data_IF_809455585318
#
_entry.id   IF_809455585318
#
_cell.length_a   1.000
_cell.length_b   1.000
_cell.length_c   1.000
_cell.angle_alpha   90.00
_cell.angle_beta   90.00
_cell.angle_gamma   90.00
#
_symmetry.space_group_name_H-M   'P 1'
#
loop_
_entity.id
_entity.type
_entity.pdbx_description
1 polymer ?
#
# COMPACT_ATOMS: atom_id res chain seq x y z
N UNK A 1 10.22 -0.69 -0.71
CA UNK A 1 9.71 0.56 -0.73
C UNK A 1 9.76 1.11 0.49
N UNK A 2 9.84 0.65 1.70
CA UNK A 2 10.14 1.45 2.86
C UNK A 2 11.63 0.99 3.33
N UNK A 3 12.62 -0.12 2.93
CA UNK A 3 13.93 -0.38 2.87
C UNK A 3 14.90 0.92 2.59
N UNK A 4 15.36 1.81 3.10
CA UNK A 4 16.28 2.83 3.13
C UNK A 4 15.44 4.23 2.95
N UNK A 5 14.39 4.08 3.36
CA UNK A 5 13.31 5.29 3.21
C UNK A 5 13.10 5.86 4.58
N UNK A 6 14.07 6.71 5.18
CA UNK A 6 14.11 7.33 6.79
C UNK A 6 12.21 7.96 6.27
N UNK A 7 12.48 8.70 5.48
CA UNK A 7 10.91 9.35 5.04
C UNK A 7 9.72 8.59 5.93
N UNK A 8 9.73 7.51 4.77
CA UNK A 8 8.54 6.15 5.08
C UNK A 8 8.40 5.74 6.28
N UNK A 9 9.38 5.25 7.05
CA UNK A 9 9.98 4.11 8.02
C UNK A 9 9.71 5.69 9.72
N UNK A 10 9.69 6.78 9.27
CA UNK A 10 9.39 7.77 10.64
C UNK A 10 7.83 8.01 10.28
N UNK A 11 7.34 8.43 9.17
CA UNK A 11 6.05 8.29 9.33
C UNK A 11 4.94 7.33 9.68
N UNK A 12 5.50 5.89 9.10
CA UNK A 12 4.36 5.01 8.98
C UNK A 12 4.70 4.87 10.84
N UNK A 13 6.05 4.76 11.73
CA UNK A 13 6.37 4.76 12.91
C UNK A 13 5.14 5.89 14.10
N UNK A 14 5.32 7.23 13.31
CA UNK A 14 4.75 7.83 14.35
C UNK A 14 3.36 7.85 14.18
N UNK A 15 2.71 6.58 12.90
CA UNK A 15 0.98 6.48 13.25
C UNK A 15 0.71 5.31 14.70
N UNK A 16 1.82 4.94 15.31
CA UNK A 16 1.50 3.81 16.41
C UNK A 16 1.31 4.69 17.46
N UNK A 17 1.69 5.85 17.91
CA UNK A 17 1.48 6.89 19.47
C UNK A 17 -0.04 7.53 18.62
N UNK A 18 -0.29 8.11 16.93
CA UNK A 18 -1.38 9.02 17.11
C UNK A 18 -2.18 7.78 17.21
N UNK A 19 -2.34 6.84 16.76
CA UNK A 19 -3.51 5.99 17.17
C UNK A 19 -3.32 5.37 18.32
N UNK A 20 -2.63 5.26 19.12
CA UNK A 20 -2.66 5.13 20.71
C UNK A 20 -3.35 6.17 21.57
N UNK A 21 -2.94 7.62 20.82
CA UNK A 21 -3.45 8.65 21.25
C UNK A 21 -4.93 8.95 20.87
N UNK A 22 -5.14 8.60 19.87
CA UNK A 22 -6.70 8.47 19.14
C UNK A 22 -7.63 7.38 19.92
N UNK A 23 -7.08 6.09 20.57
CA UNK A 23 -7.89 5.14 20.81
C UNK A 23 -8.24 5.45 22.49
N UNK A 24 -6.84 6.14 23.22
CA UNK A 24 -7.07 6.82 24.72
C UNK A 24 -8.23 8.09 24.47
N UNK A 25 -8.33 8.63 23.82
CA UNK A 25 -8.89 10.12 23.73
C UNK A 25 -10.15 9.69 23.61
N UNK A 26 -10.66 8.83 22.93
CA UNK A 26 -11.94 7.98 22.23
C UNK A 26 -12.52 7.32 23.51
N UNK A 27 -11.69 6.98 23.87
CA UNK A 27 -11.95 5.92 25.54
C UNK A 27 -12.07 6.53 26.45
N UNK A 28 -11.45 7.45 27.26
CA UNK A 28 -11.28 7.97 28.14
C UNK A 28 -11.99 9.71 28.22
N UNK A 29 -11.65 10.62 27.25
CA UNK A 29 -10.82 11.91 27.50
C UNK A 29 -12.39 12.10 26.84
N UNK A 30 -13.30 12.11 25.73
CA UNK A 30 -14.08 12.38 25.15
C UNK A 30 -14.82 11.48 24.59
N UNK A 31 -15.68 10.61 24.69
CA UNK A 31 -16.29 9.27 24.41
C UNK A 31 -17.71 9.83 23.31
N UNK A 32 -17.66 9.40 22.27
CA UNK A 32 -18.49 9.46 21.47
C UNK A 32 -18.22 10.34 20.17
N UNK A 33 -16.93 11.51 20.22
CA UNK A 33 -16.68 12.29 19.33
C UNK A 33 -16.32 12.36 18.53
N UNK A 34 -16.10 11.20 17.51
CA UNK A 34 -15.17 10.90 16.25
C UNK A 34 -15.01 11.92 15.35
N UNK A 35 -15.34 13.43 15.29
CA UNK A 35 -15.33 14.48 14.68
C UNK A 35 -13.87 14.75 15.11
N UNK A 36 -13.92 15.31 15.94
CA UNK A 36 -12.41 16.22 17.01
C UNK A 36 -11.79 15.23 16.86
N UNK A 37 -11.80 13.72 17.25
CA UNK A 37 -10.63 13.24 16.47
C UNK A 37 -10.17 12.88 15.71
N UNK A 38 -10.94 12.73 14.82
CA UNK A 38 -10.38 12.28 12.99
C UNK A 38 -9.78 14.08 12.53
N UNK A 39 -10.12 14.72 13.01
CA UNK A 39 -9.43 15.91 12.82
C UNK A 39 -8.22 16.55 13.09
N UNK A 40 -7.92 15.75 14.21
CA UNK A 40 -6.62 15.85 15.35
C UNK A 40 -5.97 14.68 14.57
N UNK A 41 -6.31 13.84 14.08
CA UNK A 41 -5.98 12.39 13.43
C UNK A 41 -5.11 12.55 12.40
N UNK A 42 -6.05 13.65 11.57
CA UNK A 42 -5.58 13.78 9.93
C UNK A 42 -4.76 15.16 9.99
N UNK A 43 -4.89 16.07 11.22
CA UNK A 43 -3.42 17.03 11.63
C UNK A 43 -2.09 16.01 11.88
N UNK A 44 -2.31 15.02 12.80
CA UNK A 44 -0.92 14.65 13.26
C UNK A 44 -0.59 13.99 12.22
N UNK A 45 -1.11 13.37 11.39
CA UNK A 45 -0.50 12.34 10.38
C UNK A 45 -0.06 13.68 9.25
N UNK A 46 -0.82 14.70 8.48
CA UNK A 46 -0.16 15.38 7.97
C UNK A 46 1.62 15.79 8.37
N UNK A 47 1.36 16.35 10.04
CA UNK A 47 2.42 16.89 10.54
C UNK A 47 3.59 15.28 10.59
N UNK A 48 3.29 14.36 10.50
CA UNK A 48 3.99 13.35 10.46
C UNK A 48 4.45 13.31 9.20
N UNK A 49 3.80 13.58 8.29
CA UNK A 49 4.47 13.33 6.60
C UNK A 49 5.38 14.72 6.45
N UNK A 50 5.35 15.98 7.13
CA UNK A 50 5.93 16.70 6.85
C UNK A 50 7.37 16.52 7.63
N UNK A 51 7.00 16.45 9.29
CA UNK A 51 7.75 16.07 9.82
C UNK A 51 8.96 15.17 9.37
N UNK A 52 8.68 13.45 9.31
CA UNK A 52 9.61 12.73 8.60
C UNK A 52 10.41 13.39 6.94
N UNK A 53 9.81 14.34 6.24
CA UNK A 53 10.56 15.15 5.41
C UNK A 53 12.12 15.80 5.79
N UNK A 54 11.31 16.64 6.88
CA UNK A 54 12.65 17.25 8.05
C UNK A 54 13.40 16.41 8.46
N UNK A 55 13.02 14.90 8.73
CA UNK A 55 14.13 14.14 9.66
C UNK A 55 14.59 13.00 8.29
N UNK A 56 14.33 12.81 7.24
CA UNK A 56 15.08 12.49 5.99
C UNK A 56 16.25 13.46 5.75
N UNK A 57 16.02 14.80 6.24
CA UNK A 57 17.20 15.79 5.29
C UNK A 57 18.32 15.63 6.41
N UNK A 58 17.75 15.59 7.47
CA UNK A 58 19.02 15.53 8.67
C UNK A 58 19.88 14.50 8.37
N UNK A 59 21.29 14.66 8.46
CA UNK A 59 22.29 13.38 8.16
C UNK A 59 22.08 12.50 8.90
N UNK A 60 21.75 12.60 10.33
CA UNK A 60 21.81 11.99 11.67
C UNK A 60 20.46 11.48 11.86
N UNK A 61 19.70 12.22 11.75
CA UNK A 61 17.97 11.56 11.77
C UNK A 61 17.67 10.38 10.89
N UNK A 62 18.01 10.82 9.49
CA UNK A 62 17.97 10.12 8.85
C UNK A 62 18.93 8.72 8.81
N UNK A 63 20.27 8.71 9.18
CA UNK A 63 20.80 7.40 9.14
C UNK A 63 19.91 6.50 10.79
N UNK A 64 19.14 7.26 11.49
CA UNK A 64 18.42 6.72 12.70
C UNK A 64 16.90 6.01 12.19
N UNK A 65 16.37 6.46 11.17
CA UNK A 65 15.24 5.88 10.87
C UNK A 65 15.43 5.24 9.31
N UNK A 66 16.82 4.98 9.08
CA UNK A 66 16.86 3.89 7.72
C UNK A 66 17.18 2.69 8.10
N UNK A 67 16.27 1.73 7.57
CA UNK A 67 16.61 -0.18 8.38
C UNK A 67 16.52 -0.62 7.17
N UNK A 68 17.32 -2.05 6.78
CA UNK A 68 16.87 -2.37 6.05
C UNK A 68 15.78 -3.52 5.94
N UNK A 69 15.95 -3.92 4.68
CA UNK A 69 14.38 -5.00 4.55
C UNK A 69 14.32 -6.03 5.91
N UNK A 70 15.43 -6.40 5.96
CA UNK A 70 14.97 -7.52 7.15
C UNK A 70 15.08 -7.14 8.27
N UNK A 71 15.97 -6.03 8.90
CA UNK A 71 15.23 -5.68 10.17
C UNK A 71 13.87 -5.07 9.91
N UNK A 72 13.11 -4.20 9.14
CA UNK A 72 12.10 -4.04 9.04
C UNK A 72 10.97 -5.35 8.87
N UNK A 73 11.40 -6.09 8.66
CA UNK A 73 10.86 -7.34 8.48
C UNK A 73 10.76 -7.71 10.30
N UNK A 74 11.59 -8.07 10.86
CA UNK A 74 11.50 -8.30 12.35
C UNK A 74 10.55 -7.11 13.48
N UNK A 75 10.99 -6.25 12.84
CA UNK A 75 10.27 -5.43 13.34
C UNK A 75 8.75 -5.23 13.04
N UNK A 76 8.39 -5.48 11.90
CA UNK A 76 6.63 -5.86 11.89
C UNK A 76 6.35 -7.27 12.25
N UNK A 77 7.06 -8.16 12.24
CA UNK A 77 6.50 -9.23 13.00
C UNK A 77 6.30 -8.82 14.41
N UNK A 78 7.48 -8.25 15.49
CA UNK A 78 7.48 -7.68 16.87
C UNK A 78 6.07 -6.58 16.79
N UNK A 79 5.89 -5.77 16.16
CA UNK A 79 4.98 -5.15 15.58
C UNK A 79 3.55 -5.87 15.85
N UNK A 80 3.52 -6.52 14.74
CA UNK A 80 2.52 -7.55 14.57
C UNK A 80 1.97 -8.52 15.93
N UNK A 81 2.87 -8.89 16.88
CA UNK A 81 2.29 -9.50 17.92
C UNK A 81 2.02 -8.78 18.62
N UNK A 82 2.34 -7.72 19.07
CA UNK A 82 2.36 -6.55 19.82
C UNK A 82 0.80 -5.85 20.40
N UNK A 83 0.60 -5.71 18.98
CA UNK A 83 -0.31 -5.17 17.89
C UNK A 83 -1.69 -6.45 18.38
N UNK A 84 -1.60 -7.75 18.67
CA UNK A 84 -2.56 -8.89 18.16
C UNK A 84 -3.17 -9.18 19.90
N UNK A 85 -2.02 -8.97 20.99
CA UNK A 85 -1.86 -8.82 22.24
C UNK A 85 -2.85 -7.46 22.82
N UNK A 86 -2.60 -6.55 23.05
CA UNK A 86 -3.19 -5.40 22.62
C UNK A 86 -4.56 -5.19 22.59
N UNK A 87 -5.31 -4.53 23.50
CA UNK A 87 -6.65 -4.25 22.98
C UNK A 87 -6.97 -3.70 21.59
N UNK A 88 -8.69 -4.04 21.23
CA UNK A 88 -8.20 -3.61 19.56
C UNK A 88 -8.53 -2.19 19.57
N UNK A 89 -9.37 -1.98 20.49
CA UNK A 89 -9.85 -0.20 20.78
C UNK A 89 -8.62 0.76 20.95
N UNK A 90 -7.41 0.53 21.37
CA UNK A 90 -6.06 0.78 21.74
C UNK A 90 -4.78 1.22 20.39
N UNK A 91 -4.68 0.42 19.44
CA UNK A 91 -4.06 0.48 18.19
C UNK A 91 -4.63 0.51 17.40
N UNK A 92 -5.28 -1.33 17.20
CA UNK A 92 -6.22 -1.45 15.74
C UNK A 92 -6.70 -1.16 15.13
N UNK A 93 -7.98 -0.98 15.63
CA UNK A 93 -9.19 0.06 15.61
C UNK A 93 -8.90 1.60 15.40
N UNK A 94 -8.19 2.47 15.56
CA UNK A 94 -7.68 3.66 16.15
C UNK A 94 -6.66 4.43 14.88
N UNK A 95 -5.70 2.85 14.31
CA UNK A 95 -4.94 3.04 13.30
C UNK A 95 -5.21 2.78 12.26
N UNK A 96 -6.55 1.85 11.76
CA UNK A 96 -7.14 1.61 10.56
C UNK A 96 -7.90 2.73 10.43
N UNK A 97 -8.37 3.10 11.27
CA UNK A 97 -9.58 4.29 11.20
C UNK A 97 -8.44 5.68 10.27
N UNK A 98 -7.18 6.09 11.09
CA UNK A 98 -6.80 7.14 10.82
C UNK A 98 -5.75 6.47 9.43
N UNK A 99 -5.75 5.71 8.89
CA UNK A 99 -5.30 5.49 7.81
C UNK A 99 -6.16 5.15 6.59
N UNK A 100 -7.62 5.16 7.20
CA UNK A 100 -8.68 4.71 5.64
C UNK A 100 -8.33 6.65 5.34
N UNK A 101 -8.72 7.90 6.32
CA UNK A 101 -8.33 8.72 5.30
C UNK A 101 -7.07 9.46 4.73
N UNK A 102 -5.91 8.81 5.14
CA UNK A 102 -5.17 8.47 3.87
C UNK A 102 -4.89 7.77 2.47
N UNK A 103 -5.62 6.38 2.83
CA UNK A 103 -6.37 5.78 1.80
C UNK A 103 -6.81 6.63 0.65
N UNK A 104 -8.17 6.98 1.21
CA UNK A 104 -8.99 7.73 0.46
C UNK A 104 -8.63 8.75 0.05
N UNK A 105 -7.89 9.79 0.60
CA UNK A 105 -7.43 11.09 0.29
C UNK A 105 -6.15 10.62 -0.91
N UNK A 106 -5.34 9.57 -0.64
CA UNK A 106 -4.68 9.40 -1.99
C UNK A 106 -5.00 8.91 -2.95
N UNK A 107 -6.16 7.90 -2.92
CA UNK A 107 -7.24 7.30 -4.02
C UNK A 107 -7.71 8.54 -4.78
N UNK A 108 -8.53 9.68 -4.20
CA UNK A 108 -9.29 10.79 -4.25
C UNK A 108 -8.26 11.70 -5.39
N UNK A 109 -7.04 11.89 -4.81
CA UNK A 109 -5.93 12.43 -5.34
C UNK A 109 -5.52 11.98 -6.70
N UNK A 110 -4.82 10.36 -6.59
CA UNK A 110 -4.63 9.67 -7.49
C UNK A 110 -5.78 9.24 -8.93
N UNK A 111 -6.92 9.45 -8.79
CA UNK A 111 -8.14 9.28 -9.92
C UNK A 111 -8.12 10.68 -10.20
N UNK A 112 -8.21 11.93 -9.38
CA UNK A 112 -8.13 13.21 -10.28
C UNK A 112 -7.14 13.37 -11.37
N UNK A 113 -5.84 12.86 -10.39
CA UNK A 113 -4.23 12.91 -11.77
C UNK A 113 -4.54 12.25 -13.04
N UNK A 114 -4.67 11.48 -12.73
CA UNK A 114 -5.13 10.07 -14.22
C UNK A 114 -6.23 10.99 -15.12
N UNK A 115 -7.39 11.43 -14.22
CA UNK A 115 -8.23 12.31 -15.20
C UNK A 115 -7.87 13.66 -16.16
N UNK A 116 -7.12 13.96 -15.09
CA UNK A 116 -6.30 15.42 -15.63
C UNK A 116 -5.27 15.26 -16.54
N UNK A 117 -4.41 14.06 -16.15
CA UNK A 117 -3.03 13.77 -17.22
C UNK A 117 -3.66 13.25 -18.69
N UNK A 118 -4.21 12.66 -18.09
CA UNK A 118 -4.96 11.65 -19.40
C UNK A 118 -3.98 11.01 -20.11
N UNK A 119 -3.26 9.66 -19.30
CA UNK A 119 -1.44 9.31 -19.19
C UNK A 119 -1.86 8.33 -20.99
N UNK A 120 -1.22 8.37 -21.57
CA UNK A 120 -1.06 7.52 -22.55
C UNK A 120 -0.36 5.90 -22.32
N UNK A 121 -1.35 5.00 -22.47
CA UNK A 121 -0.75 3.58 -21.89
C UNK A 121 0.26 2.94 -22.63
N UNK A 122 1.33 3.01 -22.56
CA UNK A 122 2.57 2.72 -23.14
C UNK A 122 3.02 1.03 -23.43
N UNK A 123 2.45 0.51 -22.17
CA UNK A 123 2.48 -1.31 -21.87
C UNK A 123 1.73 -1.48 -23.25
N UNK A 124 1.76 -2.60 -24.19
CA UNK A 124 1.19 -3.48 -25.12
C UNK A 124 -0.18 -4.03 -24.46
N UNK A 125 -1.56 -4.11 -24.83
CA UNK A 125 -2.35 -4.94 -24.19
C UNK A 125 -1.71 -6.32 -23.98
N UNK A 126 -1.13 -7.06 -24.85
CA UNK A 126 -0.70 -8.79 -24.40
C UNK A 126 1.00 -7.92 -25.12
N UNK A 127 1.72 -9.07 -24.11
CA UNK A 127 3.04 -9.18 -23.68
C UNK A 127 3.36 -10.32 -24.19
N UNK A 128 4.77 -11.12 -24.90
CA UNK A 128 5.12 -12.09 -25.46
C UNK A 128 5.13 -13.18 -23.74
N UNK A 129 4.88 -12.64 -22.86
CA UNK A 129 4.92 -13.50 -21.73
C UNK A 129 3.68 -13.80 -20.85
N UNK A 130 2.53 -13.81 -21.39
CA UNK A 130 1.18 -14.53 -21.17
C UNK A 130 1.59 -16.11 -21.84
N UNK A 131 2.54 -16.40 -21.57
CA UNK A 131 2.20 -18.36 -21.68
C UNK A 131 3.26 -18.33 -19.94
N UNK A 132 3.65 -17.50 -19.41
CA UNK A 132 3.63 -17.69 -18.05
C UNK A 132 5.41 -17.71 -17.87
N UNK A 133 6.26 -17.82 -19.09
CA UNK A 133 7.69 -17.27 -19.30
C UNK A 133 8.10 -16.04 -18.68
N UNK A 134 7.52 -15.16 -18.05
CA UNK A 134 7.25 -13.92 -17.70
C UNK A 134 8.26 -13.48 -16.56
N UNK A 135 9.25 -12.63 -16.38
CA UNK A 135 10.56 -12.26 -16.03
C UNK A 135 9.63 -11.84 -14.02
N UNK A 136 9.03 -11.11 -14.36
CA UNK A 136 8.42 -10.40 -12.89
C UNK A 136 7.85 -11.22 -12.00
N UNK A 137 7.18 -12.56 -12.79
CA UNK A 137 5.95 -13.46 -12.25
C UNK A 137 6.27 -14.71 -13.32
N UNK A 138 6.30 -15.89 -12.74
CA UNK A 138 6.40 -17.06 -13.19
C UNK A 138 4.94 -17.87 -13.11
N UNK A 139 4.50 -18.36 -14.29
CA UNK A 139 2.93 -18.82 -14.39
C UNK A 139 2.26 -18.00 -15.76
N UNK A 140 1.11 -18.71 -16.03
CA UNK A 140 0.21 -18.70 -17.39
C UNK A 140 -0.49 -17.39 -16.48
N UNK A 141 -1.10 -16.92 -17.33
CA UNK A 141 -2.10 -15.64 -17.25
C UNK A 141 -2.95 -16.42 -16.77
N UNK A 142 -3.61 -17.14 -16.76
CA UNK A 142 -5.04 -18.20 -16.21
C UNK A 142 -4.00 -18.86 -15.39
N UNK A 143 -4.05 -19.17 -14.30
CA UNK A 143 -5.38 -18.67 -13.37
C UNK A 143 -4.77 -17.00 -12.55
N UNK A 144 -3.50 -17.40 -12.83
CA UNK A 144 -2.72 -15.96 -12.18
C UNK A 144 -3.28 -14.57 -11.86
N UNK A 145 -4.29 -14.46 -12.97
CA UNK A 145 -4.72 -13.00 -13.51
C UNK A 145 -5.87 -12.75 -12.12
N UNK A 146 -6.42 -13.86 -11.66
CA UNK A 146 -7.56 -14.10 -10.54
C UNK A 146 -6.83 -13.89 -9.24
N UNK A 147 -5.81 -14.19 -8.73
CA UNK A 147 -5.12 -14.31 -8.00
C UNK A 147 -4.71 -12.82 -7.46
N UNK A 148 -3.76 -12.32 -8.76
CA UNK A 148 -2.73 -11.23 -8.33
C UNK A 148 -4.03 -10.04 -8.71
N UNK A 149 -4.35 -9.75 -9.47
CA UNK A 149 -5.58 -8.90 -9.80
C UNK A 149 -7.12 -8.56 -9.32
N UNK A 150 -7.75 -10.03 -9.08
CA UNK A 150 -9.07 -9.81 -8.74
C UNK A 150 -9.30 -10.43 -7.60
N UNK A 151 -8.24 -10.38 -6.79
CA UNK A 151 -8.12 -10.56 -5.25
C UNK A 151 -8.78 -8.87 -4.66
N UNK A 152 -9.30 -8.09 -5.37
CA UNK A 152 -10.15 -6.80 -5.26
C UNK A 152 -11.47 -6.72 -6.17
N UNK A 153 -11.47 -7.43 -6.95
CA UNK A 153 -12.37 -7.62 -8.01
C UNK A 153 -13.36 -8.82 -8.36
N UNK A 154 -12.95 -10.11 -7.56
CA UNK A 154 -13.81 -11.14 -8.02
C UNK A 154 -13.57 -12.11 -6.79
N UNK A 155 -12.98 -12.25 -6.18
CA UNK A 155 -12.82 -13.28 -5.19
C UNK A 155 -13.05 -12.93 -3.82
N UNK A 156 -14.22 -13.91 -3.68
CA UNK A 156 -14.48 -14.08 -1.73
C UNK A 156 -13.62 -14.30 -0.95
N UNK A 157 -12.21 -14.88 -1.39
CA UNK A 157 -11.11 -15.07 -0.28
C UNK A 157 -11.43 -13.98 1.21
N UNK A 158 -11.37 -13.15 0.19
CA UNK A 158 -11.58 -11.78 1.23
C UNK A 158 -12.59 -11.81 2.17
N UNK A 159 -13.37 -12.34 2.23
CA UNK A 159 -14.83 -12.63 3.10
C UNK A 159 -14.23 -13.21 4.23
N UNK A 160 -13.73 -14.47 4.18
CA UNK A 160 -12.63 -14.94 5.25
C UNK A 160 -11.75 -14.15 5.87
N UNK A 161 -10.87 -12.90 5.25
CA UNK A 161 -10.14 -12.34 5.83
C UNK A 161 -10.71 -11.09 7.08
N UNK A 162 -12.13 -10.86 6.55
CA UNK A 162 -12.62 -9.94 6.51
C UNK A 162 -13.02 -10.11 8.10
N UNK A 163 -12.85 -11.48 8.55
CA UNK A 163 -13.35 -11.95 9.83
C UNK A 163 -12.41 -11.60 10.86
N UNK A 164 -11.75 -10.38 10.75
CA UNK A 164 -10.86 -9.73 11.85
C UNK A 164 -11.48 -8.79 12.32
N UNK A 165 -11.83 -7.50 11.35
CA UNK A 165 -12.48 -6.88 12.29
C UNK A 165 -13.68 -6.12 11.71
N UNK A 166 -14.09 -6.22 10.51
CA UNK A 166 -15.37 -5.76 10.15
C UNK A 166 -16.30 -6.54 10.84
N UNK A 167 -16.64 -8.06 10.98
CA UNK A 167 -17.86 -8.39 11.45
C UNK A 167 -17.80 -8.06 13.69
N UNK A 168 -16.78 -7.57 14.01
CA UNK A 168 -16.53 -7.19 14.66
C UNK A 168 -16.99 -5.80 15.44
N UNK A 169 -17.28 -5.10 14.04
CA UNK A 169 -17.40 -3.61 14.15
C UNK A 169 -18.36 -3.37 13.14
N UNK A 170 -19.51 -4.03 12.79
CA UNK A 170 -20.82 -4.46 12.35
C UNK A 170 -21.93 -3.96 13.29
N UNK A 171 -22.26 -2.94 12.92
CA UNK A 171 -23.35 -2.09 14.19
C UNK A 171 -24.61 -3.15 13.74
N UNK A 172 -25.35 -3.48 12.52
CA UNK A 172 -26.05 -4.76 12.45
C UNK A 172 -25.77 -5.46 10.84
N UNK A 173 -26.59 -6.66 10.46
CA UNK A 173 -26.11 -7.58 9.79
C UNK A 173 -27.00 -6.67 8.27
N UNK A 174 -27.71 -5.64 7.88
CA UNK A 174 -28.00 -4.76 6.91
C UNK A 174 -27.15 -4.11 6.29
N UNK A 175 -26.08 -3.95 7.12
CA UNK A 175 -24.98 -2.84 6.79
C UNK A 175 -23.81 -3.99 6.79
N UNK A 176 -23.88 -5.41 6.48
CA UNK A 176 -22.63 -5.96 6.27
C UNK A 176 -23.00 -5.59 4.32
N UNK A 177 -24.42 -5.26 3.67
CA UNK A 177 -24.08 -5.63 2.12
C UNK A 177 -23.81 -4.69 1.89
N UNK A 178 -23.46 -3.41 2.73
CA UNK A 178 -23.11 -2.10 1.94
C UNK A 178 -21.91 -2.42 2.29
N UNK A 179 -21.28 -2.14 3.30
CA UNK A 179 -19.76 -2.61 3.86
C UNK A 179 -18.87 -3.64 2.82
N UNK A 180 -19.27 -4.89 3.37
CA UNK A 180 -18.87 -5.64 1.99
C UNK A 180 -18.71 -5.12 0.74
N UNK A 181 -19.97 -4.86 -0.19
CA UNK A 181 -19.60 -4.59 -1.42
C UNK A 181 -19.36 -2.96 -1.59
N UNK A 182 -19.29 -2.43 -0.53
CA UNK A 182 -18.56 -1.05 -0.78
C UNK A 182 -17.04 -1.20 -1.22
N UNK A 183 -16.54 -2.14 -0.01
CA UNK A 183 -15.21 -2.31 0.38
C UNK A 183 -14.87 -3.10 -1.05
N UNK A 184 -15.49 -4.30 -2.10
CA UNK A 184 -15.02 -4.72 -3.11
C UNK A 184 -14.72 -3.47 -4.26
N UNK A 185 -16.03 -2.89 -4.21
CA UNK A 185 -15.72 -1.79 -5.54
C UNK A 185 -14.59 -0.79 -5.24
N UNK A 186 -14.50 -0.27 -3.81
CA UNK A 186 -13.23 0.34 -3.41
C UNK A 186 -11.89 -0.27 -4.05
N UNK A 187 -11.76 -1.72 -3.65
CA UNK A 187 -10.57 -2.09 -3.83
C UNK A 187 -10.45 -2.30 -5.31
N UNK A 188 -11.20 -2.76 -6.35
CA UNK A 188 -11.47 -3.05 -7.82
C UNK A 188 -11.05 -1.50 -8.34
N UNK A 189 -11.39 -0.19 -7.86
CA UNK A 189 -11.12 0.99 -8.25
C UNK A 189 -9.19 1.11 -7.69
N UNK A 190 -9.13 1.01 -7.08
CA UNK A 190 -7.17 0.62 -6.95
C UNK A 190 -6.59 0.35 -7.58
N UNK A 191 -7.60 -1.28 -7.85
CA UNK A 191 -6.90 -2.13 -9.05
C UNK A 191 -6.66 -1.52 -10.41
N UNK A 192 -7.64 -0.69 -10.68
CA UNK A 192 -7.34 -0.29 -11.96
C UNK A 192 -6.36 1.18 -11.96
N UNK A 193 -6.30 1.82 -10.88
CA UNK A 193 -5.43 2.98 -10.94
C UNK A 193 -3.77 2.57 -10.95
N UNK A 194 -3.55 0.80 -10.41
CA UNK A 194 -2.43 0.60 -9.83
C UNK A 194 -2.16 -0.18 -11.42
N UNK A 195 -2.95 -0.97 -12.28
CA UNK A 195 -2.50 -1.53 -13.64
C UNK A 195 -2.04 0.24 -14.63
N UNK A 196 -3.27 1.26 -14.80
CA UNK A 196 -3.08 2.63 -15.29
C UNK A 196 -1.34 3.36 -14.56
N UNK A 197 -0.96 3.34 -13.30
CA UNK A 197 0.13 3.18 -13.14
C UNK A 197 0.95 2.58 -13.42
N UNK A 198 0.91 1.45 -13.63
CA UNK A 198 2.01 0.57 -14.37
C UNK A 198 2.85 0.23 -15.72
N UNK A 199 1.19 0.72 -16.51
CA UNK A 199 0.89 0.75 -17.81
C UNK A 199 1.58 1.77 -18.54
N UNK A 200 1.92 2.52 -17.72
CA UNK A 200 2.00 4.54 -18.00
C UNK A 200 3.74 4.77 -18.28
N UNK A 201 4.28 3.56 -17.21
CA UNK A 201 6.06 3.49 -17.34
C UNK A 201 6.50 2.94 -18.90
N UNK A 202 7.04 3.35 -18.96
CA UNK A 202 7.82 2.54 -20.02
C UNK A 202 7.88 1.14 -20.13
N UNK A 203 7.96 -0.03 -21.30
CA UNK A 203 8.01 -1.21 -20.72
C UNK A 203 9.63 -1.45 -20.41
N UNK A 204 10.28 -1.04 -21.01
CA UNK A 204 11.81 -1.46 -20.42
C UNK A 204 12.23 -0.88 -18.86
N UNK A 205 11.83 0.45 -19.06
CA UNK A 205 11.96 0.78 -17.07
C UNK A 205 11.34 0.15 -15.85
N UNK A 206 9.64 -0.51 -16.53
CA UNK A 206 9.09 -1.04 -15.99
C UNK A 206 9.56 -2.68 -15.60
N UNK A 207 10.31 -3.56 -16.78
CA UNK A 207 10.83 -4.34 -16.75
C UNK A 207 11.77 -4.56 -15.71
N UNK A 208 12.78 -3.48 -16.08
CA UNK A 208 14.00 -3.37 -15.16
C UNK A 208 13.70 -2.95 -13.94
N UNK A 209 12.80 -2.89 -13.51
CA UNK A 209 12.61 -1.89 -11.87
C UNK A 209 11.64 -3.31 -11.24
N UNK A 210 10.84 -4.16 -12.03
CA UNK A 210 10.01 -5.21 -11.65
C UNK A 210 10.99 -6.57 -11.49
N UNK A 211 11.77 -7.07 -12.58
CA UNK A 211 12.30 -8.12 -12.30
C UNK A 211 13.29 -8.53 -11.50
N UNK A 212 13.53 -9.71 -11.22
CA UNK A 212 14.65 -10.10 -9.92
C UNK A 212 15.52 -9.76 -10.65
N UNK A 213 16.79 -9.65 -9.64
CA UNK A 213 18.05 -8.66 -10.66
C UNK A 213 18.90 -10.43 -10.82
N UNK A 214 18.02 -11.91 -9.97
CA UNK A 214 18.81 -13.08 -10.79
C UNK A 214 18.50 -13.55 -12.28
N UNK A 215 17.71 -12.40 -12.43
CA UNK A 215 17.19 -12.76 -14.38
C UNK A 215 17.71 -11.44 -14.93
N UNK A 216 17.80 -10.53 -14.22
CA UNK A 216 18.20 -9.53 -15.20
C UNK A 216 19.55 -8.46 -15.16
N UNK A 217 20.26 -9.83 -14.20
CA UNK A 217 21.59 -9.00 -13.55
C UNK A 217 21.93 -7.99 -12.42
N UNK A 218 22.87 -7.79 -11.78
CA UNK A 218 22.87 -6.81 -10.99
C UNK A 218 23.22 -5.61 -10.68
N UNK A 219 24.04 -5.60 -12.44
CA UNK A 219 24.14 -3.99 -12.38
C UNK A 219 23.38 -3.56 -13.55
N UNK A 220 23.35 -2.09 -13.94
CA UNK A 220 22.48 -1.06 -14.81
C UNK A 220 23.15 -1.68 -16.53
N UNK A 221 23.73 -2.27 -16.82
CA UNK A 221 24.39 -2.50 -18.21
C UNK A 221 23.90 -3.38 -18.25
N UNK A 222 24.06 -4.93 -17.50
CA UNK A 222 23.57 -6.22 -17.70
C UNK A 222 22.30 -6.03 -18.15
N UNK A 223 21.23 -5.25 -16.35
CA UNK A 223 20.42 -4.81 -17.10
C UNK A 223 19.20 -4.21 -18.62
N UNK A 224 20.17 -3.10 -18.78
CA UNK A 224 19.46 -2.97 -20.10
C UNK A 224 19.72 -3.41 -20.98
N UNK A 225 20.65 -4.73 -21.25
CA UNK A 225 21.18 -5.72 -22.33
C UNK A 225 20.17 -6.46 -21.96
N UNK A 226 19.67 -7.31 -20.82
CA UNK A 226 18.55 -8.52 -20.76
C UNK A 226 17.24 -7.84 -21.40
N UNK A 227 16.98 -6.69 -20.57
CA UNK A 227 15.74 -5.78 -20.72
C UNK A 227 15.63 -5.69 -22.53
N UNK A 228 16.34 -5.54 -23.05
CA UNK A 228 16.61 -4.99 -24.87
C UNK A 228 16.63 -6.23 -25.27
N UNK A 229 16.91 -7.69 -24.92
CA UNK A 229 16.88 -8.80 -25.31
C UNK A 229 15.58 -8.97 -25.64
N UNK A 230 14.91 -8.53 -24.36
CA UNK A 230 12.96 -8.86 -24.53
C UNK A 230 12.31 -7.85 -25.51
N UNK A 231 13.40 -6.93 -26.08
CA UNK A 231 12.67 -6.04 -27.39
C UNK A 231 11.79 -4.62 -26.85
N UNK A 232 12.21 -4.58 -25.28
CA UNK A 232 11.89 -3.37 -24.84
C UNK A 232 13.18 -2.46 -24.58
N UNK A 233 13.48 -1.67 -25.68
CA UNK A 233 14.22 -0.85 -24.70
C UNK A 233 14.38 0.51 -23.80
N UNK A 234 15.39 0.40 -23.04
CA UNK A 234 15.39 1.23 -22.36
C UNK A 234 16.02 2.57 -22.45
N UNK A 235 14.98 3.89 -22.63
CA UNK A 235 15.17 5.72 -22.98
C UNK A 235 15.00 5.92 -22.12
#
# INVERSE_FOLDING_TARGET
ALAESPWGIFTVMATIPIAMFMGIYMRYIRPGRIGEISLIGVLLLLGSIWLGGQIAADPVWAKAFSFTGIQITWMLIGYGFVAAVLPVWLILAPRDYLSTFLKIGTIVALAIGILVTMPELKMPALTQFTDGTGPVWKGGLFPFLFITIACGAVSGFHALISSGTTPKLLDNETNARYIGYGGMLMESFVAIMAMVAASVIEPGVYFAMNSPAAIVGGDVVAVAQTVSSWGFAIT
#
